data_IF_218755112239
#
_entry.id   IF_218755112239
#
_cell.length_a   1.000
_cell.length_b   1.000
_cell.length_c   1.000
_cell.angle_alpha   90.00
_cell.angle_beta   90.00
_cell.angle_gamma   90.00
#
_symmetry.space_group_name_H-M   'P 1'
#
loop_
_entity.id
_entity.type
_entity.pdbx_description
1 polymer ?
#
# COMPACT_ATOMS: atom_id res chain seq x y z
N UNK A 1 8.98 17.54 11.13
CA UNK A 1 9.49 16.78 10.30
C UNK A 1 7.98 15.88 9.80
N UNK A 2 7.66 15.78 8.71
CA UNK A 2 6.77 14.47 8.20
C UNK A 2 7.55 12.93 8.46
N UNK A 3 6.45 12.02 8.34
CA UNK A 3 6.84 10.77 8.04
C UNK A 3 7.60 10.58 6.83
N UNK A 4 9.01 9.82 7.25
CA UNK A 4 9.70 9.55 6.19
C UNK A 4 9.69 8.26 5.57
N UNK A 5 9.57 8.00 4.15
CA UNK A 5 9.96 6.55 3.99
C UNK A 5 10.70 5.49 4.67
N UNK A 6 9.96 4.26 5.34
CA UNK A 6 10.13 3.11 5.50
C UNK A 6 12.03 2.69 4.93
N UNK A 7 11.67 2.70 3.57
CA UNK A 7 12.82 2.34 2.39
C UNK A 7 11.97 3.22 1.08
N UNK A 8 13.08 2.16 0.07
CA UNK A 8 12.67 2.33 -1.19
C UNK A 8 12.99 1.22 -1.96
N UNK A 9 11.87 0.62 -2.76
CA UNK A 9 12.14 -0.38 -3.99
C UNK A 9 12.69 0.14 -5.26
N UNK A 10 13.42 0.49 -6.04
CA UNK A 10 14.46 0.81 -7.50
C UNK A 10 14.26 -0.46 -7.84
N UNK A 11 14.20 -0.47 -9.26
CA UNK A 11 14.27 -0.92 -11.22
C UNK A 11 14.87 -0.53 -11.54
N UNK A 12 15.43 -1.42 -12.51
CA UNK A 12 15.87 -0.93 -13.76
C UNK A 12 15.31 -0.84 -14.48
N UNK A 13 14.59 -0.16 -15.06
CA UNK A 13 13.34 0.20 -16.25
C UNK A 13 13.68 -0.54 -17.48
N UNK A 14 15.08 -0.37 -18.00
CA UNK A 14 15.74 -0.73 -19.66
C UNK A 14 16.16 -2.24 -19.31
N UNK A 15 16.27 -2.89 -18.02
CA UNK A 15 16.62 -3.79 -17.91
C UNK A 15 14.68 -5.16 -17.91
N UNK A 16 14.46 -4.33 -17.83
CA UNK A 16 13.26 -5.13 -16.90
C UNK A 16 12.03 -4.90 -18.79
N UNK A 17 12.42 -3.82 -19.30
CA UNK A 17 11.89 -3.65 -20.72
C UNK A 17 12.22 -4.60 -21.98
N UNK A 18 13.54 -4.61 -21.38
CA UNK A 18 14.32 -6.09 -22.31
C UNK A 18 14.26 -7.37 -22.19
N UNK A 19 14.00 -7.87 -20.92
CA UNK A 19 13.82 -9.08 -20.18
C UNK A 19 12.17 -9.69 -20.48
N UNK A 20 10.95 -8.18 -20.65
CA UNK A 20 9.82 -8.73 -20.68
C UNK A 20 9.61 -8.25 -22.64
N UNK A 21 10.71 -8.01 -23.28
CA UNK A 21 10.55 -7.73 -24.86
C UNK A 21 9.44 -6.67 -25.13
N UNK A 22 9.00 -5.80 -24.02
CA UNK A 22 8.14 -4.50 -24.49
C UNK A 22 8.77 -3.19 -24.11
N UNK A 23 8.28 -2.04 -24.49
CA UNK A 23 9.22 -0.67 -24.55
C UNK A 23 9.04 -0.26 -22.88
N UNK A 24 10.21 -0.16 -22.53
CA UNK A 24 10.21 1.06 -21.14
C UNK A 24 8.81 1.69 -20.94
N UNK A 25 8.17 2.45 -22.13
CA UNK A 25 6.62 3.26 -21.17
C UNK A 25 5.35 2.07 -21.18
N UNK A 26 5.70 0.72 -21.69
CA UNK A 26 4.70 -0.41 -21.14
C UNK A 26 4.95 -0.70 -19.69
N UNK A 27 6.09 -0.50 -19.69
CA UNK A 27 6.69 -1.06 -18.04
C UNK A 27 6.30 0.07 -17.26
N UNK A 28 6.11 1.20 -17.53
CA UNK A 28 5.67 2.19 -16.79
C UNK A 28 4.73 2.29 -16.28
N UNK A 29 3.67 2.40 -17.14
CA UNK A 29 2.44 2.21 -17.46
C UNK A 29 1.64 0.53 -16.78
N UNK A 30 2.45 -0.36 -16.81
CA UNK A 30 2.32 -1.66 -15.93
C UNK A 30 2.91 -1.11 -14.37
N UNK A 31 3.85 -0.79 -14.13
CA UNK A 31 4.06 -0.96 -12.81
C UNK A 31 3.52 0.69 -11.92
N UNK A 32 2.88 1.60 -12.48
CA UNK A 32 2.25 2.11 -12.26
C UNK A 32 0.78 1.89 -11.37
N UNK A 33 0.50 1.23 -12.35
CA UNK A 33 -1.30 0.59 -12.34
C UNK A 33 -0.96 -0.66 -10.85
N UNK A 34 -1.55 -0.06 -9.45
CA UNK A 34 -1.55 -0.44 -8.74
C UNK A 34 -2.51 -2.12 -8.36
N UNK A 35 -3.55 -2.67 -9.46
CA UNK A 35 -3.98 -3.67 -9.55
C UNK A 35 -3.02 -4.83 -10.03
N UNK A 36 -1.98 -4.51 -10.94
CA UNK A 36 -0.82 -5.47 -11.30
C UNK A 36 0.45 -5.58 -10.42
N UNK A 37 0.41 -4.42 -10.12
CA UNK A 37 2.08 -4.26 -9.55
C UNK A 37 2.11 -4.55 -8.03
N UNK A 38 1.35 -5.28 -7.66
CA UNK A 38 0.52 -5.16 -6.04
C UNK A 38 1.28 -6.19 -5.62
N UNK A 39 1.09 -7.09 -6.52
CA UNK A 39 2.00 -8.25 -5.90
C UNK A 39 3.18 -9.03 -6.08
N UNK A 40 4.32 -8.16 -7.04
CA UNK A 40 5.10 -7.51 -7.27
C UNK A 40 5.85 -7.10 -6.00
N UNK A 41 5.39 -6.19 -5.59
CA UNK A 41 5.50 -5.29 -4.56
C UNK A 41 5.51 -5.54 -3.33
N UNK A 42 4.54 -6.81 -3.06
CA UNK A 42 4.09 -7.50 -1.82
C UNK A 42 5.24 -8.63 -1.54
N UNK A 43 5.85 -9.00 -2.58
CA UNK A 43 6.86 -9.93 -2.50
C UNK A 43 8.47 -9.21 -2.20
N UNK A 44 7.99 -8.19 -3.19
CA UNK A 44 9.76 -7.25 -2.27
C UNK A 44 9.84 -6.61 -0.77
N UNK A 45 8.90 -5.74 -0.37
CA UNK A 45 8.71 -5.42 0.54
C UNK A 45 8.52 -6.84 1.58
N UNK A 46 8.04 -7.94 1.72
CA UNK A 46 8.75 -9.05 2.78
C UNK A 46 10.01 -9.51 2.24
N UNK A 47 10.38 -9.46 2.03
CA UNK A 47 12.20 -9.25 1.37
C UNK A 47 12.70 -8.58 1.95
N UNK A 48 12.47 -7.18 1.43
CA UNK A 48 13.38 -6.28 1.65
C UNK A 48 13.36 -5.18 2.51
N UNK A 49 12.33 -4.92 2.81
CA UNK A 49 11.09 -4.07 3.80
C UNK A 49 10.81 -4.46 5.32
N UNK A 50 10.54 -5.58 5.49
CA UNK A 50 10.20 -6.04 6.13
C UNK A 50 10.79 -7.24 7.05
N UNK A 51 11.75 -8.03 5.88
CA UNK A 51 12.69 -9.02 6.71
C UNK A 51 11.40 -10.23 6.87
N UNK A 52 9.87 -10.44 6.43
CA UNK A 52 9.14 -11.33 6.79
C UNK A 52 8.40 -12.10 5.56
N UNK A 53 7.49 -12.45 5.46
CA UNK A 53 6.77 -13.29 4.78
C UNK A 53 5.42 -13.24 4.25
N UNK A 54 5.05 -13.25 2.91
CA UNK A 54 3.53 -13.25 2.31
C UNK A 54 2.96 -13.81 3.13
N UNK A 55 1.68 -14.08 3.04
CA UNK A 55 0.69 -14.83 3.74
C UNK A 55 0.24 -16.11 3.08
N UNK A 56 0.24 -17.02 3.94
CA UNK A 56 -0.06 -18.35 3.36
C UNK A 56 -0.67 -19.16 2.29
N UNK A 57 -1.81 -18.10 1.86
CA UNK A 57 -3.18 -18.61 0.82
C UNK A 57 -3.17 -16.83 0.23
N UNK A 58 -3.73 -17.26 -1.32
CA UNK A 58 -4.83 -16.14 -1.95
C UNK A 58 -5.90 -16.21 -1.04
N UNK A 59 -6.23 -14.80 -0.25
CA UNK A 59 -7.75 -14.72 0.77
C UNK A 59 -7.39 -14.80 1.91
N UNK A 60 -5.87 -14.93 2.82
CA UNK A 60 -6.05 -14.16 3.98
C UNK A 60 -6.41 -12.82 4.48
N UNK A 61 -6.52 -13.13 5.47
CA UNK A 61 -6.94 -11.23 6.02
C UNK A 61 -5.83 -10.35 6.24
N UNK A 62 -4.58 -10.73 5.83
CA UNK A 62 -3.45 -9.63 5.53
C UNK A 62 -2.91 -10.23 4.22
N UNK A 63 -1.86 -8.93 3.85
CA UNK A 63 -0.79 -9.53 3.04
C UNK A 63 0.32 -10.19 3.11
N UNK A 64 1.24 -9.12 4.12
CA UNK A 64 2.41 -10.05 4.61
C UNK A 64 2.14 -10.15 6.26
N UNK A 65 3.52 -10.79 6.33
CA UNK A 65 3.61 -11.05 8.39
C UNK A 65 5.51 -10.29 8.03
N UNK A 66 5.20 -9.87 9.72
CA UNK A 66 7.19 -9.70 9.87
C UNK A 66 7.40 -10.68 10.70
N UNK A 67 8.63 -10.35 10.90
CA UNK A 67 9.73 -11.19 11.85
C UNK A 67 9.13 -11.16 13.54
N UNK A 68 8.41 -10.74 13.58
CA UNK A 68 7.61 -10.71 14.99
C UNK A 68 6.29 -11.26 14.81
N UNK A 69 5.84 -11.96 13.68
CA UNK A 69 4.53 -12.46 13.66
C UNK A 69 3.26 -11.43 13.19
N UNK A 70 3.52 -9.91 13.43
CA UNK A 70 2.73 -8.84 13.20
C UNK A 70 2.20 -8.87 11.59
N UNK A 71 0.74 -8.74 11.51
CA UNK A 71 -0.23 -8.81 9.88
C UNK A 71 -0.10 -7.48 9.38
N UNK A 72 0.07 -7.03 8.23
CA UNK A 72 0.31 -6.34 7.04
C UNK A 72 -0.35 -5.89 6.29
N UNK A 73 -1.05 -5.09 6.05
CA UNK A 73 -2.18 -5.03 4.72
C UNK A 73 -0.70 -3.86 3.56
N UNK A 74 -0.85 -4.31 2.75
CA UNK A 74 -0.16 -3.65 1.24
C UNK A 74 -1.21 -2.71 0.56
N UNK A 75 -0.40 -1.67 0.08
CA UNK A 75 -1.65 -0.87 -0.84
C UNK A 75 -0.78 0.09 -1.56
N UNK A 76 -1.13 0.82 -2.34
CA UNK A 76 -0.17 1.18 -3.66
C UNK A 76 -1.01 2.24 -3.61
N UNK A 77 -0.46 3.50 -3.65
CA UNK A 77 -0.99 4.90 -3.93
C UNK A 77 -0.82 4.90 -5.34
N UNK A 78 -1.68 5.65 -6.09
CA UNK A 78 -1.86 5.73 -7.55
C UNK A 78 -2.19 6.62 -7.94
N UNK A 79 -2.47 7.52 -9.00
CA UNK A 79 -3.02 8.62 -9.91
C UNK A 79 -4.36 8.67 -8.84
N UNK A 80 -5.02 7.30 -9.31
CA UNK A 80 -6.57 7.16 -8.79
C UNK A 80 -6.81 7.29 -7.17
N UNK A 81 -5.59 7.66 -6.06
CA UNK A 81 -5.51 7.68 -4.76
C UNK A 81 -5.40 6.17 -4.41
N UNK A 82 -5.63 6.06 -3.35
CA UNK A 82 -5.65 4.77 -2.57
C UNK A 82 -7.03 4.42 -1.58
N UNK A 83 -7.13 3.12 -0.68
CA UNK A 83 -8.23 3.02 -0.35
C UNK A 83 -7.46 1.93 1.02
N UNK A 84 -8.35 1.92 2.22
CA UNK A 84 -7.51 1.83 3.57
C UNK A 84 -9.02 0.30 3.65
N UNK A 85 -9.86 0.10 3.04
CA UNK A 85 -10.90 -0.59 3.02
C UNK A 85 -10.80 -2.09 2.43
N UNK A 86 -10.87 -3.51 2.99
CA UNK A 86 -11.01 -4.61 2.59
C UNK A 86 -11.18 -4.33 0.57
N UNK A 87 -10.46 -5.40 -0.15
CA UNK A 87 -10.30 -4.91 -1.56
C UNK A 87 -11.89 -5.64 -1.89
N UNK A 88 -12.17 -6.60 -1.14
CA UNK A 88 -13.85 -6.87 -1.24
C UNK A 88 -14.89 -5.74 -1.34
N UNK A 89 -14.55 -4.78 -0.85
CA UNK A 89 -15.40 -3.46 -0.44
C UNK A 89 -15.13 -2.16 -1.64
N UNK A 90 -14.04 -2.17 -2.45
CA UNK A 90 -13.59 -1.65 -3.44
C UNK A 90 -14.21 -1.95 -5.04
N UNK A 91 -15.17 -1.26 -6.07
CA UNK A 91 -15.16 -1.65 -7.06
C UNK A 91 -16.76 -1.59 -7.50
N UNK A 92 -17.11 -1.76 -8.58
CA UNK A 92 -18.68 -1.52 -8.78
C UNK A 92 -19.80 -2.84 -8.56
N UNK A 93 -20.69 -2.21 -7.74
CA UNK A 93 -21.70 -3.29 -7.72
C UNK A 93 -21.16 -3.77 -5.86
N UNK A 94 -20.09 -3.17 -5.38
CA UNK A 94 -19.56 -3.60 -3.84
C UNK A 94 -19.93 -2.22 -2.76
N UNK A 95 -20.31 -2.55 -1.95
CA UNK A 95 -20.67 -1.72 -0.83
C UNK A 95 -19.51 -1.67 0.41
N UNK A 96 -19.27 -0.08 0.97
CA UNK A 96 -18.64 -0.33 1.90
C UNK A 96 -19.38 -0.17 2.95
N UNK A 97 -18.83 -1.68 3.85
CA UNK A 97 -19.38 -1.82 5.19
C UNK A 97 -18.44 -1.36 6.54
N UNK A 98 -18.87 -0.24 7.19
CA UNK A 98 -17.66 0.38 8.19
C UNK A 98 -17.12 -0.75 9.43
N UNK A 99 -18.01 -1.42 9.63
CA UNK A 99 -17.92 -2.93 10.38
C UNK A 99 -16.55 -3.91 10.60
N UNK A 100 -16.77 -3.99 8.86
CA UNK A 100 -15.81 -4.72 8.67
C UNK A 100 -14.35 -4.16 8.05
N UNK A 101 -14.74 -2.88 8.02
CA UNK A 101 -13.34 -1.90 7.82
C UNK A 101 -12.90 -1.81 9.46
N UNK A 102 -13.24 -1.51 10.57
CA UNK A 102 -12.99 -1.75 11.51
C UNK A 102 -12.22 -2.73 12.40
N UNK A 103 -13.42 -4.14 12.16
CA UNK A 103 -12.62 -5.29 11.91
C UNK A 103 -11.32 -5.70 11.37
N UNK A 104 -11.10 -5.38 9.90
CA UNK A 104 -9.82 -4.92 9.35
C UNK A 104 -9.01 -4.38 10.33
N UNK A 105 -9.57 -3.04 10.63
CA UNK A 105 -8.38 -2.60 11.56
C UNK A 105 -7.63 -2.94 12.69
N UNK A 106 -8.62 -3.99 13.65
CA UNK A 106 -7.84 -4.76 14.72
C UNK A 106 -7.60 -6.01 14.29
N UNK A 107 -7.35 -6.45 13.00
CA UNK A 107 -6.76 -7.66 12.42
C UNK A 107 -5.41 -7.69 11.98
N UNK A 108 -4.89 -6.27 11.95
CA UNK A 108 -3.63 -6.03 11.22
C UNK A 108 -3.00 -5.16 11.98
N UNK A 109 -1.54 -4.53 11.95
CA UNK A 109 -0.92 -4.17 13.04
C UNK A 109 -0.54 -2.75 12.17
N UNK A 110 -0.68 -2.54 11.06
CA UNK A 110 -0.83 -1.51 10.35
C UNK A 110 -0.55 -1.82 8.61
N UNK A 111 -0.53 -0.85 7.36
CA UNK A 111 -0.52 -0.80 6.22
C UNK A 111 1.00 -0.65 5.46
N UNK A 112 1.65 -0.87 4.69
CA UNK A 112 2.59 -0.57 3.92
C UNK A 112 1.99 -0.02 2.66
N UNK A 113 2.56 0.92 2.51
CA UNK A 113 2.35 2.26 1.07
C UNK A 113 3.08 2.50 0.39
N UNK A 114 3.07 1.57 -0.94
CA UNK A 114 3.95 2.23 -2.08
C UNK A 114 3.36 3.19 -3.15
N UNK A 115 4.27 3.98 -2.99
CA UNK A 115 3.73 5.65 -4.28
C UNK A 115 4.50 4.84 -5.42
N UNK A 116 3.59 3.82 -5.90
CA UNK A 116 4.17 3.36 -7.11
C UNK A 116 4.15 4.40 -8.57
N UNK A 117 3.53 5.40 -8.22
CA UNK A 117 3.26 6.91 -9.23
C UNK A 117 5.01 7.32 -9.30
N UNK A 118 6.36 7.24 -8.40
CA UNK A 118 7.74 7.65 -8.47
C UNK A 118 8.62 6.30 -9.31
N UNK A 119 7.82 5.30 -9.61
CA UNK A 119 8.21 4.49 -10.52
C UNK A 119 9.63 5.09 -11.86
N UNK A 120 10.92 4.73 -11.52
CA UNK A 120 11.40 2.93 -11.14
C UNK A 120 11.61 3.39 -9.32
N UNK A 121 11.56 4.67 -9.04
CA UNK A 121 11.94 4.78 -7.31
C UNK A 121 10.86 4.54 -6.73
N UNK A 122 10.11 3.86 -6.00
CA UNK A 122 9.26 3.39 -5.39
C UNK A 122 9.50 3.86 -3.63
N UNK A 123 9.03 5.13 -3.21
CA UNK A 123 8.85 4.77 -1.82
C UNK A 123 8.03 4.17 -1.53
N UNK A 124 8.40 3.13 0.20
CA UNK A 124 7.36 2.34 1.09
C UNK A 124 7.50 3.07 2.10
N UNK A 125 6.24 3.45 2.83
CA UNK A 125 5.70 4.02 3.99
C UNK A 125 5.03 3.23 4.64
N UNK A 126 5.37 3.06 6.25
CA UNK A 126 4.51 2.24 7.23
C UNK A 126 3.58 3.17 7.91
N UNK A 127 2.15 3.26 8.34
CA UNK A 127 1.19 3.55 9.02
C UNK A 127 0.65 2.51 9.59
N UNK A 128 0.48 3.11 11.43
CA UNK A 128 -0.32 1.90 12.22
C UNK A 128 -1.78 1.76 11.88
N UNK A 129 -2.51 0.52 11.91
CA UNK A 129 -3.64 0.47 12.33
C UNK A 129 -4.54 1.69 13.14
N UNK A 130 -3.80 2.29 14.00
CA UNK A 130 -4.26 3.36 14.88
C UNK A 130 -4.52 4.62 14.12
N UNK A 131 -3.28 4.90 13.26
CA UNK A 131 -3.09 6.01 12.81
C UNK A 131 -4.45 5.78 11.31
N UNK A 132 -4.09 5.12 11.09
CA UNK A 132 -5.66 5.00 9.87
C UNK A 132 -7.04 4.95 10.53
N UNK A 133 -7.35 4.67 11.71
CA UNK A 133 -8.48 4.69 12.44
C UNK A 133 -8.62 5.93 12.83
N UNK A 134 -7.73 6.29 12.92
CA UNK A 134 -7.98 8.48 13.91
C UNK A 134 -8.30 8.90 12.74
N UNK A 135 -7.16 8.62 11.01
CA UNK A 135 -7.63 9.16 10.02
C UNK A 135 -9.15 9.30 9.52
N UNK A 136 -9.68 7.91 9.81
CA UNK A 136 -10.97 7.94 9.49
C UNK A 136 -12.11 8.07 10.56
N UNK A 137 -12.12 8.25 12.23
CA UNK A 137 -12.54 8.93 12.77
C UNK A 137 -12.48 10.49 13.11
N UNK A 138 -11.17 11.07 12.79
CA UNK A 138 -11.44 12.68 12.06
C UNK A 138 -12.19 13.12 10.73
N UNK A 139 -12.53 12.07 9.99
CA UNK A 139 -12.95 12.45 9.24
C UNK A 139 -11.91 12.71 7.70
N UNK A 140 -10.90 12.24 8.39
CA UNK A 140 -10.30 12.81 7.08
C UNK A 140 -9.99 12.08 5.83
N UNK A 141 -10.46 10.56 5.77
CA UNK A 141 -10.91 10.06 4.70
C UNK A 141 -11.77 9.74 4.51
N UNK A 142 -12.18 9.75 3.17
CA UNK A 142 -13.55 9.72 1.64
C UNK A 142 -14.51 8.63 2.47
N UNK A 143 -15.84 8.58 2.49
CA UNK A 143 -17.12 8.11 3.00
C UNK A 143 -16.36 6.73 2.26
N UNK A 144 -15.67 6.12 1.81
CA UNK A 144 -15.43 4.78 1.45
C UNK A 144 -13.97 4.59 1.81
N UNK A 145 -13.27 5.42 2.71
CA UNK A 145 -12.01 5.38 2.90
C UNK A 145 -10.84 5.60 2.16
N UNK A 146 -11.43 6.48 0.47
CA UNK A 146 -11.08 6.43 -0.56
C UNK A 146 -10.03 7.66 -0.10
N UNK A 147 -8.76 8.10 -0.41
CA UNK A 147 -8.34 9.88 -0.68
C UNK A 147 -7.48 9.44 -2.08
N UNK A 148 -7.46 10.76 -2.10
CA UNK A 148 -6.28 11.22 -3.57
C UNK A 148 -4.81 11.17 -3.10
N UNK A 149 -3.62 10.78 -3.94
CA UNK A 149 -3.13 10.56 -3.82
C UNK A 149 -1.89 11.66 -2.84
N UNK A 150 -2.49 13.04 -3.22
CA UNK A 150 -1.85 14.33 -2.65
C UNK A 150 -2.22 14.64 -1.18
N UNK A 151 -3.43 14.04 -0.59
CA UNK A 151 -4.38 14.02 0.45
C UNK A 151 -3.44 12.53 1.21
N UNK A 152 -3.43 11.53 0.82
CA UNK A 152 -2.43 10.34 1.39
C UNK A 152 -1.06 11.02 1.93
N UNK A 153 -0.23 11.45 0.75
CA UNK A 153 0.98 11.83 0.54
C UNK A 153 0.84 13.34 2.33
N UNK A 154 -0.22 14.32 2.35
CA UNK A 154 -0.11 14.84 3.44
C UNK A 154 -0.59 14.26 4.80
N UNK A 155 -1.38 12.75 4.47
CA UNK A 155 -1.48 12.50 6.32
C UNK A 155 -0.27 12.00 6.35
N UNK A 156 0.41 11.40 5.35
CA UNK A 156 2.03 10.76 5.84
C UNK A 156 2.54 11.81 6.62
N UNK A 157 3.14 13.41 5.76
CA UNK A 157 3.37 14.40 6.41
C UNK A 157 2.84 14.45 7.81
N UNK A 158 1.72 14.69 7.97
CA UNK A 158 1.37 15.28 9.39
C UNK A 158 1.78 13.59 10.56
N UNK A 159 2.03 12.69 10.36
CA UNK A 159 2.46 12.01 11.31
C UNK A 159 3.81 12.24 12.15
N UNK A 160 3.80 12.12 13.18
CA UNK A 160 5.27 11.88 13.48
C UNK A 160 6.57 11.15 13.07
N UNK A 161 7.25 11.48 13.12
CA UNK A 161 8.74 10.52 12.35
C UNK A 161 8.49 9.00 13.22
N UNK A 162 9.05 8.21 12.55
CA UNK A 162 9.07 7.18 13.02
C UNK A 162 10.52 7.54 14.57
N UNK A 163 10.05 6.83 15.37
CA UNK A 163 11.50 6.61 16.27
C UNK A 163 12.55 5.32 15.86
#
# INVERSE_FOLDING_TARGET
>A
MGRKPKGRLTWDLDAIAAALKIQPEDVREYFTDGRRVSFILERRIAREVLKGQLAASEGADHDLTDADGDKWEVRSITRGGIYFCPSYMVGSGRTFEPTGFLAKLDGIKGYILADVETFPDVPIYVVSAAEVRTWWQARQLGSTTKVSRVKALQLLQALRPNT
#
